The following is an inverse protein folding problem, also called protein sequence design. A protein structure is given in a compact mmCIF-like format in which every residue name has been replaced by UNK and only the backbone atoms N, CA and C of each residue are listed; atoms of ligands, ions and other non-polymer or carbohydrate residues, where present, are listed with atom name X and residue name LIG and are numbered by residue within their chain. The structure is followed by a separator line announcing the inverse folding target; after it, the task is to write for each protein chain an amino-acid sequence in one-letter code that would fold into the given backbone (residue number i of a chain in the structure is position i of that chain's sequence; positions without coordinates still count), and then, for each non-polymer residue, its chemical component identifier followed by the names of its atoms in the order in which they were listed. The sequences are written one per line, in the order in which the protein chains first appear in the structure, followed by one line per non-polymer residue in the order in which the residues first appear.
data_IF_953309289086
#
_entry.id   IF_953309289086
#
_cell.length_a   1.000
_cell.length_b   1.000
_cell.length_c   1.000
_cell.angle_alpha   90.00
_cell.angle_beta   90.00
_cell.angle_gamma   90.00
#
_symmetry.space_group_name_H-M   'P 1'
#
loop_
_entity.id
_entity.type
_entity.pdbx_description
1 polymer ?
#
# COMPACT_ATOMS: atom_id res chain seq x y z
N UNK A 1 -31.86 6.29 -29.48
CA UNK A 1 -31.23 4.46 -29.22
C UNK A 1 -29.85 4.56 -29.55
N UNK A 2 -29.17 4.74 -28.62
CA UNK A 2 -29.20 3.77 -27.08
C UNK A 2 -28.49 4.15 -26.16
N UNK A 3 -29.26 4.93 -24.93
CA UNK A 3 -28.79 4.32 -23.58
C UNK A 3 -28.05 3.20 -22.79
N UNK A 4 -27.08 3.12 -22.66
CA UNK A 4 -26.14 1.87 -21.57
C UNK A 4 -25.94 2.60 -20.50
N UNK A 5 -27.10 2.62 -19.98
CA UNK A 5 -26.99 2.27 -18.49
C UNK A 5 -25.86 1.36 -17.78
N UNK A 6 -24.83 1.26 -17.58
CA UNK A 6 -23.94 0.67 -16.29
C UNK A 6 -24.08 1.03 -15.16
N UNK A 7 -24.90 -0.62 -15.16
CA UNK A 7 -25.72 -0.70 -13.43
C UNK A 7 -24.62 -0.51 -12.58
N UNK A 8 -24.22 0.01 -11.68
CA UNK A 8 -24.12 0.23 -10.41
C UNK A 8 -24.42 -0.81 -9.58
N UNK A 9 -24.00 -2.16 -9.50
CA UNK A 9 -24.24 -2.82 -8.75
C UNK A 9 -23.83 -2.62 -7.05
N UNK A 10 -24.75 -2.23 -6.19
CA UNK A 10 -25.00 -2.13 -4.78
C UNK A 10 -24.14 -3.16 -4.27
N UNK A 11 -23.07 -3.30 -3.52
CA UNK A 11 -22.40 -4.24 -2.70
C UNK A 11 -22.60 -4.08 -1.52
N UNK A 12 -23.05 -5.27 -0.51
CA UNK A 12 -23.37 -5.44 0.65
C UNK A 12 -22.30 -4.95 2.02
N UNK A 13 -22.57 -4.24 2.73
CA UNK A 13 -21.62 -4.15 3.88
C UNK A 13 -21.14 -5.59 4.03
N UNK A 14 -19.61 -5.62 4.20
CA UNK A 14 -18.58 -6.63 4.84
C UNK A 14 -17.87 -7.24 4.49
N UNK A 15 -17.46 -6.86 3.12
CA UNK A 15 -16.56 -7.37 2.09
C UNK A 15 -14.74 -7.18 2.27
N UNK A 16 -14.02 -8.12 2.32
CA UNK A 16 -12.77 -7.69 2.39
C UNK A 16 -12.07 -6.93 1.31
N UNK A 17 -13.22 -6.78 0.21
CA UNK A 17 -12.17 -6.35 -1.15
C UNK A 17 -12.64 -5.00 -1.04
N UNK A 18 -11.32 -4.47 -1.57
CA UNK A 18 -11.12 -2.59 -1.73
C UNK A 18 -11.13 -3.10 -3.70
N UNK A 19 -11.19 -1.72 -3.86
CA UNK A 19 -11.11 -1.30 -5.08
C UNK A 19 -9.20 -1.07 -5.80
N UNK A 20 -9.39 -1.86 -7.06
CA UNK A 20 -7.78 -1.64 -7.52
C UNK A 20 -8.34 -0.75 -8.85
N UNK A 21 -7.67 -0.17 -8.71
CA UNK A 21 -7.05 0.85 -9.86
C UNK A 21 -5.65 0.73 -10.33
N UNK A 22 -5.53 0.66 -11.88
CA UNK A 22 -4.21 0.24 -12.86
C UNK A 22 -4.21 1.73 -13.58
N UNK A 23 -3.14 2.58 -13.73
CA UNK A 23 -3.45 4.37 -14.43
C UNK A 23 -1.69 3.74 -14.27
N UNK A 24 -1.41 3.08 -15.59
CA UNK A 24 -0.37 3.50 -15.98
C UNK A 24 0.80 2.42 -14.74
N UNK A 25 1.69 3.07 -14.84
CA UNK A 25 2.92 2.28 -13.49
C UNK A 25 2.54 2.70 -12.30
N UNK A 26 1.38 3.49 -12.07
CA UNK A 26 0.77 3.61 -10.82
C UNK A 26 -0.59 2.29 -10.43
N UNK A 27 -0.37 1.60 -9.29
CA UNK A 27 -1.59 0.27 -8.53
C UNK A 27 -2.20 1.66 -7.92
N UNK A 28 -3.26 1.70 -7.21
CA UNK A 28 -3.99 2.67 -6.55
C UNK A 28 -5.28 1.28 -5.83
N UNK A 29 -5.22 1.28 -4.30
CA UNK A 29 -5.94 0.47 -3.68
C UNK A 29 -7.13 1.36 -2.72
N UNK A 30 -8.34 1.39 -2.62
CA UNK A 30 -8.98 1.78 -1.79
C UNK A 30 -10.05 0.99 -0.70
N UNK A 31 -9.96 1.23 0.59
CA UNK A 31 -10.62 0.23 1.37
C UNK A 31 -11.12 0.87 2.11
N UNK A 32 -12.38 0.75 2.37
CA UNK A 32 -12.96 1.84 3.84
C UNK A 32 -12.77 0.41 5.26
N UNK A 33 -12.29 0.85 6.49
CA UNK A 33 -11.87 0.07 7.40
C UNK A 33 -13.03 0.69 8.61
N UNK A 34 -13.85 -0.27 9.57
CA UNK A 34 -14.45 0.45 10.37
C UNK A 34 -14.02 0.54 12.11
N UNK A 35 -12.53 1.21 11.52
CA UNK A 35 -11.34 1.61 12.56
C UNK A 35 -11.47 3.34 12.64
N UNK A 36 -11.06 3.61 13.26
CA UNK A 36 -10.76 5.05 13.20
C UNK A 36 -9.21 5.51 13.04
N UNK A 37 -8.74 6.52 12.18
CA UNK A 37 -7.68 6.91 11.64
C UNK A 37 -6.20 6.32 12.58
N UNK A 38 -6.10 6.76 13.82
CA UNK A 38 -5.47 6.22 14.47
C UNK A 38 -5.05 4.65 14.92
N UNK A 39 -6.10 4.12 14.69
CA UNK A 39 -5.99 2.58 15.02
C UNK A 39 -5.19 2.19 13.56
N UNK A 40 -5.68 2.58 12.43
CA UNK A 40 -5.05 1.85 11.25
C UNK A 40 -3.52 2.67 10.99
N UNK A 41 -3.46 3.83 11.47
CA UNK A 41 -2.16 4.43 11.53
C UNK A 41 -0.97 3.75 12.32
N UNK A 42 -1.66 2.80 13.43
CA UNK A 42 -0.58 2.10 14.60
C UNK A 42 -0.11 0.74 13.41
N UNK A 43 -1.48 0.22 12.67
CA UNK A 43 -1.35 -1.16 12.38
C UNK A 43 -0.08 -0.67 10.96
N UNK A 44 -0.13 0.44 10.44
CA UNK A 44 0.98 0.77 9.19
C UNK A 44 2.26 1.23 10.15
N UNK A 45 2.29 1.65 11.30
CA UNK A 45 3.80 2.62 11.79
C UNK A 45 4.46 1.20 12.81
N UNK A 46 3.41 1.14 13.85
CA UNK A 46 4.15 0.27 14.73
C UNK A 46 4.58 -1.02 14.27
N UNK A 47 5.81 -1.66 14.61
CA UNK A 47 6.77 -2.79 13.85
C UNK A 47 6.09 -3.84 14.32
N UNK A 48 5.23 -4.18 15.19
CA UNK A 48 4.74 -5.42 16.10
C UNK A 48 3.17 -5.22 15.77
N UNK A 49 2.70 -4.81 15.39
CA UNK A 49 1.13 -4.54 14.71
C UNK A 49 1.35 -4.87 13.08
N UNK A 50 2.45 -3.61 12.55
CA UNK A 50 3.08 -4.19 10.84
C UNK A 50 2.99 -5.89 10.53
N UNK A 51 3.62 -6.21 11.38
CA UNK A 51 4.86 -7.53 11.03
C UNK A 51 3.37 -8.28 11.20
N UNK A 52 2.11 -8.36 11.75
CA UNK A 52 0.95 -9.14 11.83
C UNK A 52 0.38 -9.50 10.68
N UNK A 53 0.82 -8.37 8.94
CA UNK A 53 0.27 -8.77 8.24
C UNK A 53 1.37 -8.24 6.80
N UNK A 54 2.47 -7.39 6.99
CA UNK A 54 3.08 -6.90 6.56
C UNK A 54 4.07 -8.22 5.98
N UNK A 55 4.85 -8.50 4.74
CA UNK A 55 5.30 -9.72 4.55
C UNK A 55 7.03 -9.33 5.09
N UNK A 56 7.74 -8.39 5.24
CA UNK A 56 8.70 -7.71 5.65
C UNK A 56 8.53 -7.67 6.76
N UNK A 57 9.90 -7.43 7.88
CA UNK A 57 10.23 -6.80 9.16
C UNK A 57 10.49 -5.41 9.12
N UNK A 58 10.02 -3.66 9.22
CA UNK A 58 10.16 -3.07 8.84
C UNK A 58 11.09 -2.32 10.20
N UNK A 59 12.16 -2.07 9.83
CA UNK A 59 13.22 -1.44 10.77
C UNK A 59 13.31 0.19 10.29
N UNK A 60 13.32 1.27 11.20
CA UNK A 60 13.67 2.55 11.47
C UNK A 60 13.09 3.07 11.82
N UNK A 61 13.13 4.61 11.96
CA UNK A 61 12.06 5.72 12.39
C UNK A 61 10.59 5.82 11.50
N UNK A 62 9.68 6.21 11.93
CA UNK A 62 8.58 6.74 11.56
C UNK A 62 8.44 8.57 11.21
N UNK A 63 9.63 9.26 11.28
CA UNK A 63 9.76 10.37 10.59
C UNK A 63 10.54 10.73 9.16
N UNK A 64 9.87 11.90 8.51
CA UNK A 64 10.30 12.13 7.07
C UNK A 64 12.25 11.98 7.22
N UNK A 65 12.90 11.62 6.05
CA UNK A 65 14.01 11.40 5.76
C UNK A 65 14.79 10.41 6.59
N UNK A 66 13.91 9.60 7.50
CA UNK A 66 14.26 8.48 8.31
C UNK A 66 14.86 7.17 7.07
N UNK A 67 15.94 7.02 7.52
CA UNK A 67 16.21 5.39 6.90
C UNK A 67 15.41 4.28 7.16
N UNK A 68 14.56 3.43 5.95
CA UNK A 68 14.35 2.45 6.76
C UNK A 68 14.85 0.87 5.91
N UNK A 69 14.86 -0.40 7.22
CA UNK A 69 15.28 -1.71 6.52
C UNK A 69 14.06 -2.51 6.43
N UNK A 70 13.93 -3.25 5.13
CA UNK A 70 12.99 -4.66 5.60
C UNK A 70 13.93 -5.71 5.37
N UNK A 71 12.90 -6.30 6.02
CA UNK A 71 13.91 -7.46 6.33
C UNK A 71 12.72 -8.75 5.95
N UNK A 72 12.86 -9.55 4.97
CA UNK A 72 11.97 -10.24 4.24
C UNK A 72 12.07 -12.20 4.90
N UNK A 73 11.30 -12.37 5.27
CA UNK A 73 10.72 -13.94 6.10
C UNK A 73 11.39 -14.95 5.59
N UNK A 74 11.10 -15.26 3.81
CA UNK A 74 11.29 -16.48 3.06
C UNK A 74 12.68 -16.47 2.06
N UNK A 75 13.47 -16.06 2.60
CA UNK A 75 14.58 -15.80 1.92
C UNK A 75 14.82 -14.73 0.51
N UNK A 76 13.90 -14.04 0.22
CA UNK A 76 13.72 -13.04 -0.46
C UNK A 76 15.14 -11.67 0.02
N UNK A 77 15.34 -11.36 -1.19
CA UNK A 77 17.08 -10.03 -0.35
C UNK A 77 16.23 -9.00 0.47
N UNK A 78 17.08 -8.78 1.30
CA UNK A 78 16.61 -7.49 2.05
C UNK A 78 16.56 -5.96 1.41
N UNK A 79 15.09 -5.34 1.77
CA UNK A 79 14.93 -3.72 0.83
C UNK A 79 15.52 -2.86 1.67
N UNK A 80 16.55 -1.66 1.17
CA UNK A 80 16.18 -0.48 1.68
C UNK A 80 15.38 1.06 1.26
N UNK A 81 15.15 1.51 1.87
CA UNK A 81 14.15 2.80 1.43
C UNK A 81 14.13 3.83 2.80
N UNK A 82 13.72 4.79 2.50
CA UNK A 82 13.13 6.15 3.21
C UNK A 82 12.31 6.27 3.24
N UNK A 83 11.56 6.90 4.26
CA UNK A 83 10.35 7.97 4.91
C UNK A 83 10.46 8.96 4.16
N UNK A 84 9.65 9.36 2.90
CA UNK A 84 9.44 10.73 2.34
C UNK A 84 8.62 11.71 2.53
N UNK A 85 7.47 10.79 3.22
CA UNK A 85 6.67 11.94 3.83
C UNK A 85 5.85 10.73 4.98
N UNK A 86 5.44 11.80 7.12
CA UNK A 86 5.39 10.84 7.62
C UNK A 86 4.35 12.29 8.31
N UNK A 87 2.91 12.46 7.92
CA UNK A 87 2.03 13.08 8.75
C UNK A 87 0.88 12.14 9.65
N UNK A 88 1.35 11.77 10.68
CA UNK A 88 0.43 10.85 11.26
C UNK A 88 -1.24 11.59 11.71
N UNK A 89 -1.83 11.33 11.82
CA UNK A 89 -2.11 9.66 11.28
C UNK A 89 -2.88 9.77 10.07
N UNK A 90 -2.58 10.71 8.90
CA UNK A 90 -2.94 10.87 7.66
C UNK A 90 -2.01 10.07 6.76
N UNK A 91 -1.11 11.03 6.66
CA UNK A 91 -0.17 9.98 5.84
C UNK A 91 1.13 9.58 5.94
N UNK A 92 1.46 8.51 5.18
CA UNK A 92 2.75 7.50 5.24
C UNK A 92 3.30 7.22 3.93
N UNK A 93 4.19 7.88 3.26
CA UNK A 93 4.87 7.41 1.78
C UNK A 93 6.65 7.26 2.31
N UNK A 94 6.96 6.59 1.26
CA UNK A 94 8.28 5.80 1.62
C UNK A 94 8.63 4.95 0.51
N UNK A 95 10.25 5.03 0.08
CA UNK A 95 10.60 4.12 -0.74
C UNK A 95 11.03 2.82 -0.05
N UNK A 96 10.73 1.39 -1.15
CA UNK A 96 11.32 0.56 -1.01
C UNK A 96 12.03 -0.12 -1.83
N UNK A 97 13.42 -0.34 -2.15
CA UNK A 97 14.32 -0.52 -3.37
C UNK A 97 13.76 0.41 -4.43
N UNK A 98 12.98 0.49 -5.59
CA UNK A 98 12.89 0.58 -6.75
C UNK A 98 11.38 1.17 -6.76
N UNK A 99 10.72 0.73 -5.63
CA UNK A 99 8.85 1.46 -5.30
C UNK A 99 8.89 2.29 -4.51
N UNK A 100 8.25 3.14 -4.82
CA UNK A 100 7.29 4.09 -3.70
C UNK A 100 6.20 3.60 -3.67
N UNK A 101 6.22 3.75 -2.12
CA UNK A 101 4.55 3.01 -1.51
C UNK A 101 3.68 4.44 -0.38
N UNK A 102 2.60 4.98 -0.81
CA UNK A 102 2.00 5.88 -0.35
C UNK A 102 0.74 5.49 0.33
N UNK A 103 0.65 6.00 1.54
CA UNK A 103 -0.64 5.09 2.67
C UNK A 103 -1.39 6.41 2.73
N UNK A 104 -2.48 7.05 2.49
CA UNK A 104 -3.59 8.04 3.19
C UNK A 104 -4.82 7.59 3.39
N UNK A 105 -4.68 8.30 4.74
CA UNK A 105 -6.25 7.50 5.93
C UNK A 105 -6.83 9.20 5.85
N UNK A 106 -8.55 8.90 4.83
CA UNK A 106 -9.50 9.69 5.69
C UNK A 106 -9.90 9.49 6.59
N UNK A 107 -10.72 10.22 7.35
CA UNK A 107 -11.75 10.25 8.64
C UNK A 107 -13.06 10.11 7.30
N UNK A 108 -14.02 9.23 7.77
CA UNK A 108 -15.30 8.73 7.11
C UNK A 108 -16.09 8.12 8.11
N UNK A 109 -17.71 8.19 7.84
CA UNK A 109 -18.31 8.39 9.08
C UNK A 109 -18.77 7.06 9.71
N UNK A 110 -18.19 5.85 8.81
CA UNK A 110 -18.52 4.57 9.47
C UNK A 110 -16.57 4.46 9.81
N UNK A 111 -15.75 5.17 10.06
CA UNK A 111 -14.22 4.66 10.26
C UNK A 111 -13.28 5.60 9.50
N UNK A 112 -12.71 4.87 8.53
CA UNK A 112 -11.45 4.88 7.53
C UNK A 112 -11.62 4.69 6.16
N UNK A 113 -11.28 5.98 5.22
CA UNK A 113 -10.93 5.07 4.07
C UNK A 113 -9.75 5.55 3.70
N UNK A 114 -8.96 4.11 3.40
CA UNK A 114 -7.29 4.26 3.50
C UNK A 114 -7.64 3.56 1.46
N UNK A 115 -6.42 4.89 1.92
CA UNK A 115 -6.01 4.77 0.23
C UNK A 115 -4.33 4.57 -0.12
N UNK A 116 -4.51 3.16 -0.78
CA UNK A 116 -2.84 2.81 -0.63
C UNK A 116 -2.19 3.16 -2.59
N UNK A 117 -1.28 3.65 -2.41
CA UNK A 117 -0.49 4.23 -3.94
C UNK A 117 0.58 3.28 -4.16
N UNK A 118 0.68 2.40 -4.73
CA UNK A 118 2.38 2.36 -5.40
C UNK A 118 2.70 2.41 -6.59
N UNK A 119 3.91 2.83 -7.06
CA UNK A 119 4.33 3.27 -8.27
C UNK A 119 5.99 2.33 -8.22
N UNK A 120 6.37 1.71 -9.79
CA UNK A 120 7.86 1.27 -9.60
C UNK A 120 8.15 2.67 -10.35
N UNK A 121 9.18 2.90 -9.77
CA UNK A 121 10.25 3.70 -10.77
C UNK A 121 10.94 2.57 -11.58
N UNK A 122 10.62 2.17 -13.01
CA UNK A 122 11.54 2.31 -13.90
C UNK A 122 13.03 2.58 -14.02
N UNK A 123 13.71 1.77 -13.20
CA UNK A 123 15.11 2.19 -14.15
C UNK A 123 15.09 2.20 -15.44
N UNK A 124 15.37 3.28 -15.77
CA UNK A 124 15.96 3.34 -17.83
C UNK A 124 17.39 2.46 -17.84
N UNK A 125 17.04 1.38 -17.62
CA UNK A 125 18.07 0.36 -18.05
C UNK A 125 17.22 -0.58 -19.16
N UNK A 126 17.87 -0.89 -20.19
CA UNK A 126 17.31 -1.55 -21.35
C UNK A 126 16.67 -3.29 -20.80
N UNK A 127 15.15 -3.85 -21.12
CA UNK A 127 14.62 -4.51 -20.66
C UNK A 127 15.67 -6.07 -20.76
N UNK A 128 15.28 -6.49 -19.42
CA UNK A 128 15.32 -8.14 -19.31
C UNK A 128 14.21 -8.50 -18.61
N UNK A 129 13.53 -9.53 -18.68
CA UNK A 129 12.33 -10.18 -18.50
C UNK A 129 12.35 -10.72 -17.48
N UNK A 130 11.97 -10.47 -16.00
CA UNK A 130 12.36 -11.25 -14.94
C UNK A 130 11.09 -10.55 -13.85
N UNK A 131 10.39 -9.54 -14.05
CA UNK A 131 9.25 -9.37 -12.92
C UNK A 131 8.09 -9.46 -12.93
N UNK A 132 7.88 -10.38 -13.80
CA UNK A 132 6.36 -11.18 -13.79
C UNK A 132 5.98 -12.17 -12.98
N UNK A 133 7.11 -13.01 -12.25
CA UNK A 133 6.81 -13.84 -10.94
C UNK A 133 5.82 -13.82 -10.24
N UNK A 134 6.41 -12.08 -9.62
CA UNK A 134 5.49 -12.00 -7.97
C UNK A 134 4.09 -12.25 -7.90
N UNK A 135 3.53 -11.86 -9.19
CA UNK A 135 1.94 -11.79 -9.03
C UNK A 135 1.07 -12.88 -9.21
N UNK A 136 1.52 -14.25 -9.52
CA UNK A 136 0.87 -15.32 -9.27
C UNK A 136 0.87 -16.52 -8.31
N UNK A 137 1.40 -16.44 -7.10
CA UNK A 137 1.14 -16.97 -5.82
C UNK A 137 0.00 -16.86 -4.95
N UNK A 138 -1.10 -15.90 -5.53
CA UNK A 138 -1.77 -15.31 -4.05
C UNK A 138 -3.62 -15.58 -5.08
N UNK A 139 -3.44 -16.94 -5.58
CA UNK A 139 -4.79 -17.35 -6.25
C UNK A 139 -5.26 -18.86 -5.76
#
# INVERSE_FOLDING_TARGET
MNDTTKKAGRVAAGSKRGVLELLGEVRRFERRLPHRPEKVWRALTDARELARWFPASVEGEREEGASLRFVFRDGEPDAEGRITECEPPRVLAYTMGAETLRWELAPIPEGTLLVFTTEVKVASAPANDNAIAMCRMAA
#
